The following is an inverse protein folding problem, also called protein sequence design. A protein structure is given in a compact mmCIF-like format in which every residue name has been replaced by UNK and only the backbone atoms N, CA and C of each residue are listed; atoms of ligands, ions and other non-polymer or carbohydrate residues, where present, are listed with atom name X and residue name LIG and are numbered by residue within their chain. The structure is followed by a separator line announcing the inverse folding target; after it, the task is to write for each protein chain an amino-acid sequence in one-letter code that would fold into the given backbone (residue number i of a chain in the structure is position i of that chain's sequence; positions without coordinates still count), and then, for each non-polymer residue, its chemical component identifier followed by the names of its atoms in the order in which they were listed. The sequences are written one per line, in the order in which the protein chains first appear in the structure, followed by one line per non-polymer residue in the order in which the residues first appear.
data_IF_996688790660
#
_entry.id   IF_996688790660
#
_cell.length_a   1.000
_cell.length_b   1.000
_cell.length_c   1.000
_cell.angle_alpha   90.00
_cell.angle_beta   90.00
_cell.angle_gamma   90.00
#
_symmetry.space_group_name_H-M   'P 1'
#
loop_
_entity.id
_entity.type
_entity.pdbx_description
1 polymer ?
#
# COMPACT_ATOMS: atom_id res chain seq x y z
N UNK A 1 -28.14 -12.35 -40.69
CA UNK A 1 -27.61 -12.94 -39.72
C UNK A 1 -26.76 -11.71 -38.78
N UNK A 2 -27.92 -11.31 -37.75
CA UNK A 2 -27.22 -10.40 -36.77
C UNK A 2 -25.85 -11.75 -35.84
N UNK A 3 -24.77 -11.28 -35.91
CA UNK A 3 -23.69 -11.77 -35.45
C UNK A 3 -23.83 -11.01 -33.93
N UNK A 4 -24.34 -11.88 -33.27
CA UNK A 4 -24.52 -11.75 -31.91
C UNK A 4 -22.78 -10.69 -31.57
N UNK A 5 -23.05 -9.37 -30.82
CA UNK A 5 -21.72 -8.49 -30.68
C UNK A 5 -20.71 -8.87 -29.40
N UNK A 6 -21.68 -9.75 -28.32
CA UNK A 6 -21.03 -10.57 -27.23
C UNK A 6 -22.04 -11.91 -26.97
N UNK A 7 -20.91 -12.89 -26.60
CA UNK A 7 -20.94 -14.05 -26.30
C UNK A 7 -19.85 -15.11 -25.29
N UNK A 8 -20.18 -15.82 -24.81
CA UNK A 8 -19.01 -16.85 -24.52
C UNK A 8 -18.99 -18.11 -24.72
N UNK A 9 -18.24 -18.42 -25.32
CA UNK A 9 -17.67 -20.01 -25.81
C UNK A 9 -16.82 -20.49 -25.15
N UNK A 10 -17.24 -21.52 -24.44
CA UNK A 10 -16.24 -22.20 -23.74
C UNK A 10 -15.51 -21.48 -22.56
N UNK A 11 -13.56 -21.19 -23.13
CA UNK A 11 -12.90 -20.33 -21.83
C UNK A 11 -12.48 -18.68 -22.92
N UNK A 12 -13.22 -18.48 -23.70
CA UNK A 12 -13.31 -17.11 -24.48
C UNK A 12 -14.60 -16.59 -24.23
N UNK A 13 -14.45 -15.05 -24.52
CA UNK A 13 -15.43 -14.32 -24.81
C UNK A 13 -15.80 -13.72 -26.05
N UNK A 14 -16.79 -13.53 -26.59
CA UNK A 14 -16.41 -13.11 -27.69
C UNK A 14 -16.87 -11.58 -27.57
N UNK A 15 -16.15 -10.92 -28.27
CA UNK A 15 -16.02 -9.25 -28.09
C UNK A 15 -16.05 -8.89 -29.49
N UNK A 16 -17.07 -8.18 -30.21
CA UNK A 16 -17.05 -7.53 -31.31
C UNK A 16 -16.19 -8.32 -32.84
N UNK A 17 -16.96 -9.94 -32.38
CA UNK A 17 -16.39 -10.55 -33.51
C UNK A 17 -14.92 -11.50 -33.41
N UNK A 18 -14.13 -10.67 -31.96
CA UNK A 18 -12.71 -11.31 -31.74
C UNK A 18 -12.85 -11.96 -30.40
N UNK A 19 -12.74 -13.14 -30.51
CA UNK A 19 -12.66 -14.72 -29.62
C UNK A 19 -11.16 -13.71 -28.63
N UNK A 20 -11.72 -13.22 -27.35
CA UNK A 20 -10.55 -12.87 -26.17
C UNK A 20 -10.68 -14.38 -25.27
N UNK A 21 -9.65 -14.66 -25.00
CA UNK A 21 -9.39 -15.80 -24.23
C UNK A 21 -9.43 -15.47 -22.81
N UNK A 22 -10.41 -15.71 -21.83
CA UNK A 22 -10.93 -15.02 -20.37
C UNK A 22 -9.53 -15.23 -19.70
N UNK A 23 -8.51 -16.21 -19.49
CA UNK A 23 -7.09 -16.10 -18.88
C UNK A 23 -6.43 -14.31 -19.46
N UNK A 24 -6.28 -14.21 -20.32
CA UNK A 24 -5.56 -13.05 -20.50
C UNK A 24 -6.46 -11.69 -19.88
N UNK A 25 -7.31 -11.91 -19.99
CA UNK A 25 -8.83 -10.41 -19.06
C UNK A 25 -8.09 -10.82 -17.47
N UNK A 26 -8.04 -11.97 -17.18
CA UNK A 26 -7.99 -11.97 -15.51
C UNK A 26 -6.10 -11.67 -15.06
N UNK A 27 -5.49 -12.02 -16.09
CA UNK A 27 -3.95 -11.01 -15.80
C UNK A 27 -3.81 -10.06 -16.68
N UNK A 28 -4.69 -8.99 -16.60
CA UNK A 28 -4.72 -7.94 -17.25
C UNK A 28 -5.40 -7.39 -15.53
N UNK A 29 -6.05 -8.06 -15.06
CA UNK A 29 -6.97 -7.34 -14.05
C UNK A 29 -5.75 -7.41 -13.08
N UNK A 30 -4.61 -8.03 -12.94
CA UNK A 30 -3.96 -8.75 -11.92
C UNK A 30 -2.78 -7.62 -12.11
N UNK A 31 -2.50 -7.17 -13.06
CA UNK A 31 -1.13 -6.64 -13.67
C UNK A 31 -1.66 -4.93 -13.48
N UNK A 32 -3.11 -4.46 -13.66
CA UNK A 32 -3.43 -3.18 -13.36
C UNK A 32 -3.56 -3.14 -11.66
N UNK A 33 -4.21 -3.83 -11.56
CA UNK A 33 -4.25 -3.62 -9.90
C UNK A 33 -2.92 -3.80 -9.13
N UNK A 34 -1.87 -4.21 -9.71
CA UNK A 34 -0.28 -4.29 -9.32
C UNK A 34 0.37 -2.89 -9.62
N UNK A 35 -0.40 -2.62 -10.78
CA UNK A 35 0.46 -0.72 -11.14
C UNK A 35 -0.79 -0.12 -10.17
N UNK A 36 -1.33 0.03 -9.93
CA UNK A 36 -2.71 0.63 -8.96
C UNK A 36 -2.06 0.85 -7.51
N UNK A 37 -1.31 0.01 -7.24
CA UNK A 37 -1.09 -0.39 -6.00
C UNK A 37 0.76 0.54 -5.20
N UNK A 38 1.82 0.12 -6.70
CA UNK A 38 2.59 1.27 -7.10
C UNK A 38 2.52 2.88 -6.52
N UNK A 39 1.04 3.10 -7.73
CA UNK A 39 1.30 4.54 -8.06
C UNK A 39 0.73 5.37 -6.69
N UNK A 40 -0.39 4.31 -6.10
CA UNK A 40 -0.89 4.63 -4.86
C UNK A 40 0.17 4.99 -3.81
N UNK A 41 1.18 4.00 -3.58
CA UNK A 41 2.08 4.32 -2.99
C UNK A 41 3.51 5.54 -2.84
N UNK A 42 3.90 5.82 -4.07
CA UNK A 42 4.14 7.16 -4.46
C UNK A 42 3.29 8.67 -4.54
N UNK A 43 2.35 8.47 -4.62
CA UNK A 43 1.38 9.30 -4.28
C UNK A 43 1.68 9.88 -2.94
N UNK A 44 0.70 9.06 -1.91
CA UNK A 44 1.35 9.07 -0.69
C UNK A 44 2.32 9.33 -0.34
N UNK A 45 3.45 9.37 -0.75
CA UNK A 45 4.91 9.59 -0.27
C UNK A 45 5.00 10.84 -0.85
N UNK A 46 4.45 11.24 -2.04
CA UNK A 46 5.22 12.61 -2.43
C UNK A 46 3.55 13.45 -1.45
N UNK A 47 2.33 13.05 -0.66
CA UNK A 47 1.64 13.96 -0.32
C UNK A 47 2.26 14.20 1.57
N UNK A 48 2.57 13.17 1.66
CA UNK A 48 3.47 12.87 3.28
C UNK A 48 4.56 14.12 3.07
N UNK A 49 5.19 13.78 2.29
CA UNK A 49 6.41 15.30 1.99
C UNK A 49 5.65 16.91 1.95
N UNK A 50 4.99 16.61 1.37
CA UNK A 50 3.99 17.98 1.01
C UNK A 50 3.67 19.08 2.10
N UNK A 51 2.31 17.89 2.08
CA UNK A 51 1.44 17.97 3.61
C UNK A 51 1.51 16.95 4.65
N UNK A 52 2.52 16.60 4.71
CA UNK A 52 2.24 16.05 6.35
C UNK A 52 2.49 16.40 7.41
N UNK A 53 1.71 16.20 8.68
CA UNK A 53 1.97 16.54 9.79
C UNK A 53 3.49 15.91 10.88
N UNK A 54 4.12 16.51 10.98
CA UNK A 54 4.83 16.30 12.14
C UNK A 54 4.50 15.67 13.46
N UNK A 55 4.53 14.42 13.81
CA UNK A 55 4.21 13.97 14.96
C UNK A 55 5.69 12.80 15.72
N UNK A 56 5.27 12.65 17.24
CA UNK A 56 6.23 11.57 17.56
C UNK A 56 5.33 10.69 18.08
N UNK A 57 5.58 9.15 17.05
CA UNK A 57 5.41 7.78 17.65
C UNK A 57 5.99 7.22 18.65
N UNK A 58 5.33 6.04 19.25
CA UNK A 58 6.22 5.33 19.99
C UNK A 58 6.49 3.77 18.96
N UNK A 59 7.25 3.19 19.16
CA UNK A 59 7.48 1.85 18.99
C UNK A 59 6.80 0.89 19.94
N UNK A 60 5.75 -0.43 19.70
CA UNK A 60 5.10 -0.83 20.37
C UNK A 60 5.50 -2.02 20.28
N UNK A 61 5.81 -2.68 19.44
CA UNK A 61 6.37 -4.33 18.98
C UNK A 61 7.14 -4.19 17.71
N UNK A 62 8.25 -5.10 17.99
CA UNK A 62 9.50 -5.58 17.59
C UNK A 62 9.43 -6.76 17.17
N UNK A 63 9.85 -7.27 15.71
CA UNK A 63 9.72 -8.83 15.63
C UNK A 63 10.52 -8.82 14.47
N UNK A 64 10.50 -10.31 14.31
CA UNK A 64 11.53 -10.77 12.95
C UNK A 64 10.47 -11.32 12.01
N UNK A 65 9.84 -10.90 10.83
CA UNK A 65 9.60 -11.42 10.41
C UNK A 65 10.49 -12.11 8.64
N UNK A 66 9.54 -12.62 8.09
CA UNK A 66 10.11 -13.63 7.00
C UNK A 66 10.94 -14.87 7.51
N UNK A 67 11.36 -15.45 6.13
CA UNK A 67 12.38 -16.14 6.36
C UNK A 67 14.22 -15.36 6.05
N UNK A 68 13.67 -14.12 5.84
CA UNK A 68 15.36 -13.63 5.25
C UNK A 68 15.60 -12.78 6.77
N UNK A 69 14.48 -12.69 7.60
CA UNK A 69 14.75 -12.39 8.95
C UNK A 69 14.67 -10.71 8.98
N UNK A 70 13.44 -9.97 8.51
CA UNK A 70 13.58 -8.60 8.34
C UNK A 70 13.15 -8.42 9.80
N UNK A 71 13.70 -6.91 10.36
CA UNK A 71 13.00 -6.90 12.02
C UNK A 71 11.95 -5.42 11.05
N UNK A 72 10.52 -5.88 11.78
CA UNK A 72 9.60 -4.90 11.58
C UNK A 72 8.69 -4.60 13.37
N UNK A 73 9.33 -3.07 12.52
CA UNK A 73 9.16 -2.20 14.12
C UNK A 73 7.43 -1.88 13.66
N UNK A 74 6.78 -2.01 14.44
CA UNK A 74 5.06 -1.61 14.29
C UNK A 74 5.08 -0.04 15.82
N UNK A 75 4.84 1.01 15.51
CA UNK A 75 4.57 2.16 16.05
C UNK A 75 2.92 2.47 16.05
N UNK A 76 2.91 3.41 17.11
CA UNK A 76 1.53 4.13 17.30
C UNK A 76 2.02 5.14 17.66
N UNK A 77 0.50 6.31 17.45
CA UNK A 77 0.37 7.56 17.55
C UNK A 77 -0.86 7.89 17.81
N UNK A 78 -0.92 9.41 18.63
CA UNK A 78 -2.65 9.62 18.95
C UNK A 78 -2.80 10.91 18.29
N UNK A 79 -4.02 11.34 17.01
CA UNK A 79 -4.44 12.52 16.92
C UNK A 79 -5.95 12.23 17.16
N UNK A 80 -6.33 13.55 17.55
CA UNK A 80 -7.36 13.55 17.78
C UNK A 80 -7.99 12.95 18.80
N UNK A 81 -7.29 12.64 19.83
CA UNK A 81 -7.77 11.42 20.75
C UNK A 81 -8.27 9.98 20.04
N UNK A 82 -7.89 9.36 18.56
CA UNK A 82 -7.68 8.39 18.07
C UNK A 82 -6.82 7.69 18.15
N UNK A 83 -6.08 6.59 18.17
CA UNK A 83 -4.48 6.06 18.35
C UNK A 83 -4.39 5.29 17.09
N UNK A 84 -3.61 5.67 16.29
CA UNK A 84 -3.13 5.32 14.84
C UNK A 84 -1.79 4.24 14.78
N UNK A 85 -1.77 3.95 13.90
CA UNK A 85 -0.37 2.54 14.08
C UNK A 85 0.17 2.96 12.06
N UNK A 86 1.67 2.74 12.22
CA UNK A 86 2.37 2.05 11.19
C UNK A 86 3.21 1.04 11.75
N UNK A 87 3.94 0.57 10.32
CA UNK A 87 4.86 0.04 10.40
C UNK A 87 6.11 0.37 9.58
N UNK A 88 7.75 -0.04 9.99
CA UNK A 88 8.62 -0.07 9.28
C UNK A 88 9.56 -1.08 9.28
N UNK A 89 10.48 -1.02 8.44
CA UNK A 89 11.16 -2.29 8.85
C UNK A 89 12.49 -1.71 9.27
N UNK A 90 13.12 -1.88 10.20
CA UNK A 90 14.68 -1.15 10.88
C UNK A 90 15.28 -1.79 11.77
N UNK A 91 16.53 -2.54 11.84
CA UNK A 91 16.96 -2.99 12.85
C UNK A 91 17.91 -2.61 13.94
N UNK A 92 17.30 -1.12 13.82
CA UNK A 92 17.70 -0.52 14.87
C UNK A 92 16.68 -0.05 16.10
N UNK A 93 15.92 0.38 15.53
CA UNK A 93 14.42 0.49 16.63
C UNK A 93 14.24 -0.84 17.50
N UNK A 94 13.93 -0.23 18.63
CA UNK A 94 13.60 -1.16 19.64
C UNK A 94 11.92 -0.49 20.22
N UNK A 95 11.28 -1.78 20.57
CA UNK A 95 10.09 -1.20 21.79
C UNK A 95 10.74 -0.02 22.93
N UNK A 96 9.29 0.84 22.63
CA UNK A 96 9.23 1.93 23.51
C UNK A 96 10.43 3.21 23.17
N UNK A 97 11.15 3.58 22.03
CA UNK A 97 11.53 4.23 21.43
C UNK A 97 10.66 4.98 20.50
N UNK A 98 10.82 6.57 20.73
CA UNK A 98 9.94 7.61 20.21
C UNK A 98 11.00 7.16 18.65
N UNK A 99 10.05 8.10 17.81
CA UNK A 99 10.49 7.73 16.11
C UNK A 99 10.04 9.13 15.80
N UNK A 100 10.23 9.70 15.28
CA UNK A 100 9.35 11.31 14.28
C UNK A 100 8.86 10.78 12.75
N UNK A 101 7.70 10.87 12.67
CA UNK A 101 6.64 9.95 11.87
C UNK A 101 5.91 11.68 10.91
N UNK A 102 5.82 11.36 9.84
CA UNK A 102 4.53 11.85 9.25
C UNK A 102 3.50 11.75 8.60
N UNK A 103 2.39 12.18 9.31
CA UNK A 103 0.92 11.14 8.90
C UNK A 103 0.08 12.82 8.31
N UNK A 104 -0.58 11.95 7.10
CA UNK A 104 -2.18 13.50 6.52
C UNK A 104 -2.94 13.17 7.84
N UNK A 105 -3.38 14.87 8.04
CA UNK A 105 -4.19 15.10 8.91
C UNK A 105 -6.12 14.49 8.28
N UNK A 106 -6.20 14.30 7.44
CA UNK A 106 -6.85 13.83 6.23
C UNK A 106 -7.46 12.54 6.55
N UNK A 107 -6.27 11.63 6.64
CA UNK A 107 -6.26 10.58 6.73
C UNK A 107 -5.08 9.58 7.65
N UNK A 108 -5.00 9.97 9.23
CA UNK A 108 -3.53 9.14 9.33
C UNK A 108 -3.10 8.05 9.39
N UNK A 109 -3.89 7.13 8.70
CA UNK A 109 -3.79 5.73 8.31
C UNK A 109 -2.50 5.84 7.32
N UNK A 110 -2.29 7.07 6.63
CA UNK A 110 -1.68 7.23 5.56
C UNK A 110 -0.13 8.18 6.52
N UNK A 111 0.56 7.18 6.92
CA UNK A 111 1.74 7.60 7.99
C UNK A 111 3.53 6.79 7.51
N UNK A 112 4.12 7.53 8.24
CA UNK A 112 5.53 7.10 7.60
C UNK A 112 6.45 7.48 8.46
N UNK A 113 8.01 6.40 9.31
CA UNK A 113 8.95 7.34 9.49
C UNK A 113 9.55 8.38 8.82
N UNK A 114 9.76 9.17 9.17
CA UNK A 114 10.23 10.37 8.23
C UNK A 114 11.96 10.11 8.11
N UNK A 115 12.45 9.15 8.33
CA UNK A 115 14.04 8.91 7.93
C UNK A 115 13.65 8.02 6.57
N UNK A 116 12.42 7.49 6.19
CA UNK A 116 12.29 7.26 5.13
C UNK A 116 11.94 7.65 4.22
N UNK A 117 11.29 8.77 4.19
CA UNK A 117 10.80 9.81 3.65
C UNK A 117 11.68 10.61 2.78
N UNK A 118 13.10 10.78 3.69
CA UNK A 118 14.57 11.76 2.73
C UNK A 118 14.74 10.95 2.03
N UNK A 119 15.14 11.05 0.82
CA UNK A 119 16.08 10.24 -0.27
C UNK A 119 17.13 10.98 -0.58
#
# INVERSE_FOLDING_TARGET
MKKDKFGFEGSSIILWNRKINVIWIILIVIVVHFVIVVIRNEIDNNDLEKNGIKTTAIVTDVRKVGSKGVIRCTYTFEVKSLKYSGSVDDDYYKTGDSIRILYLEKNPEINRDKKFLEK
#
